data_IF_407622457030
#
_entry.id   IF_407622457030
#
_cell.length_a   1.000
_cell.length_b   1.000
_cell.length_c   1.000
_cell.angle_alpha   90.00
_cell.angle_beta   90.00
_cell.angle_gamma   90.00
#
_symmetry.space_group_name_H-M   'P 1'
#
loop_
_entity.id
_entity.type
_entity.pdbx_description
1 polymer ?
#
# COMPACT_ATOMS: atom_id res chain seq x y z
N UNK A 1 10.98 -10.63 -28.11
CA UNK A 1 11.17 -9.26 -26.86
C UNK A 1 12.65 -9.23 -27.12
N UNK A 2 12.73 -8.44 -27.93
CA UNK A 2 14.10 -7.80 -28.12
C UNK A 2 14.96 -7.46 -26.66
N UNK A 3 15.94 -8.12 -26.30
CA UNK A 3 17.11 -7.59 -25.50
C UNK A 3 17.21 -5.91 -25.56
N UNK A 4 16.89 -5.11 -24.27
CA UNK A 4 17.64 -3.79 -24.00
C UNK A 4 18.69 -4.06 -23.68
N UNK A 5 19.88 -4.22 -24.57
CA UNK A 5 21.06 -4.14 -24.51
C UNK A 5 21.38 -2.96 -23.50
N UNK A 6 21.45 -3.23 -22.34
CA UNK A 6 22.08 -1.91 -20.77
C UNK A 6 23.31 -1.61 -21.28
N UNK A 7 23.53 -0.93 -21.63
CA UNK A 7 24.88 -0.30 -22.00
C UNK A 7 25.64 0.36 -20.76
N UNK A 8 25.86 -1.18 -19.50
CA UNK A 8 26.38 -0.75 -18.47
C UNK A 8 26.88 0.87 -18.19
N UNK A 9 27.91 1.06 -18.85
CA UNK A 9 28.16 2.24 -18.99
C UNK A 9 27.79 3.82 -18.22
N UNK A 10 26.40 3.19 -18.87
CA UNK A 10 25.34 4.39 -18.10
C UNK A 10 24.76 4.36 -16.83
N UNK A 11 24.72 2.96 -16.76
CA UNK A 11 23.85 2.62 -15.17
C UNK A 11 24.67 2.96 -13.96
N UNK A 12 24.06 3.57 -13.40
CA UNK A 12 24.67 4.53 -11.90
C UNK A 12 24.44 3.62 -10.85
N UNK A 13 25.65 2.96 -10.33
CA UNK A 13 25.93 1.79 -9.75
C UNK A 13 26.44 2.12 -8.40
N UNK A 14 26.96 3.51 -7.63
CA UNK A 14 27.40 3.88 -6.58
C UNK A 14 26.74 4.84 -6.02
N UNK A 15 26.53 5.21 -4.71
CA UNK A 15 26.22 6.18 -3.73
C UNK A 15 26.50 7.55 -4.49
N UNK A 16 28.08 7.62 -4.49
CA UNK A 16 28.86 8.50 -4.82
C UNK A 16 28.38 9.23 -6.52
N UNK A 17 27.82 8.44 -7.34
CA UNK A 17 27.25 8.48 -8.51
C UNK A 17 25.88 9.54 -8.09
N UNK A 18 25.41 8.53 -7.64
CA UNK A 18 24.05 9.29 -6.86
C UNK A 18 23.93 10.49 -6.30
N UNK A 19 24.75 10.87 -5.47
CA UNK A 19 25.20 12.04 -5.09
C UNK A 19 25.63 12.94 -6.18
N UNK A 20 26.46 12.81 -6.68
CA UNK A 20 27.05 13.36 -7.77
C UNK A 20 25.59 14.39 -8.20
N UNK A 21 24.90 13.45 -9.02
CA UNK A 21 23.86 13.55 -10.16
C UNK A 21 22.71 13.90 -9.23
N UNK A 22 22.21 14.19 -8.30
CA UNK A 22 21.17 14.79 -7.13
C UNK A 22 21.42 15.93 -6.44
N UNK A 23 22.71 15.99 -6.16
CA UNK A 23 23.42 16.94 -5.10
C UNK A 23 22.59 16.59 -3.46
N UNK A 24 23.07 17.82 -2.33
CA UNK A 24 22.73 17.41 -1.48
C UNK A 24 20.91 17.45 -1.06
N UNK A 25 20.24 16.66 -0.08
CA UNK A 25 18.85 16.70 0.23
C UNK A 25 18.95 18.71 1.09
N UNK A 26 17.54 18.37 0.71
CA UNK A 26 17.34 19.80 0.71
C UNK A 26 16.99 19.78 2.75
N UNK A 27 17.45 20.81 3.41
CA UNK A 27 17.30 20.51 4.62
C UNK A 27 15.60 20.68 5.34
N UNK A 28 15.06 21.12 4.55
CA UNK A 28 13.32 21.22 4.85
C UNK A 28 12.75 19.39 4.24
N UNK A 29 13.65 19.07 3.43
CA UNK A 29 12.98 17.48 3.41
C UNK A 29 13.94 16.81 4.39
N UNK A 30 14.70 16.78 4.80
CA UNK A 30 15.39 15.81 5.88
C UNK A 30 14.63 16.14 7.36
N UNK A 31 14.22 17.81 7.50
CA UNK A 31 13.73 17.93 9.07
C UNK A 31 12.40 17.07 8.95
N UNK A 32 11.53 17.83 7.98
CA UNK A 32 9.73 16.64 8.21
C UNK A 32 9.93 15.38 8.30
N UNK A 33 11.04 14.71 8.84
CA UNK A 33 11.17 13.39 9.40
C UNK A 33 11.41 13.60 10.80
N UNK A 34 10.28 12.45 11.29
CA UNK A 34 10.44 12.05 12.62
C UNK A 34 10.16 10.49 12.76
N UNK A 35 10.87 9.97 14.56
CA UNK A 35 10.45 9.37 14.59
C UNK A 35 9.29 8.43 15.31
N UNK A 36 8.48 9.68 15.00
CA UNK A 36 7.25 9.49 15.60
C UNK A 36 6.32 10.17 15.10
N UNK A 37 5.16 9.66 15.20
CA UNK A 37 3.49 10.01 14.63
C UNK A 37 3.49 11.49 14.93
N UNK A 38 3.39 12.29 14.39
CA UNK A 38 3.28 13.96 15.15
C UNK A 38 1.86 13.88 14.98
N UNK A 39 1.24 14.99 15.66
CA UNK A 39 -0.11 15.65 15.90
C UNK A 39 -0.92 15.40 14.50
N UNK A 40 -0.41 16.14 13.34
CA UNK A 40 -1.11 15.85 11.83
C UNK A 40 -0.67 15.40 10.99
N UNK A 41 0.12 14.20 10.98
CA UNK A 41 0.11 12.74 10.85
C UNK A 41 -0.76 11.64 11.59
N UNK A 42 -1.51 11.78 13.04
CA UNK A 42 -2.34 11.04 13.47
C UNK A 42 -3.28 11.41 12.99
N UNK A 43 -3.81 12.74 12.57
CA UNK A 43 -5.19 13.34 11.88
C UNK A 43 -5.05 12.73 9.89
N UNK A 44 -3.96 12.61 9.91
CA UNK A 44 -4.21 12.07 8.32
C UNK A 44 -4.09 10.47 8.10
N UNK A 45 -3.55 9.69 9.12
CA UNK A 45 -3.91 8.33 9.25
C UNK A 45 -5.47 7.75 9.87
N UNK A 46 -6.23 8.27 10.38
CA UNK A 46 -7.36 8.24 10.89
C UNK A 46 -8.39 8.92 9.84
N UNK A 47 -7.93 9.74 9.06
CA UNK A 47 -8.78 10.06 8.24
C UNK A 47 -8.41 9.44 6.78
N UNK A 48 -7.52 8.63 6.74
CA UNK A 48 -7.17 7.71 5.47
C UNK A 48 -7.90 6.31 5.61
N UNK A 49 -8.95 5.82 4.03
CA UNK A 49 -9.57 5.00 4.26
C UNK A 49 -8.93 4.06 3.15
N UNK A 50 -7.27 4.25 3.14
CA UNK A 50 -6.60 3.26 2.01
C UNK A 50 -5.21 3.86 2.40
N UNK A 51 -4.09 2.49 2.10
CA UNK A 51 -2.65 2.59 2.18
C UNK A 51 -2.16 1.38 1.09
N UNK A 52 -1.19 1.81 1.01
CA UNK A 52 -0.04 1.02 0.39
C UNK A 52 1.26 0.47 1.15
N UNK A 53 1.09 -1.25 1.53
CA UNK A 53 2.15 -1.33 2.14
C UNK A 53 3.36 -2.30 1.08
N UNK A 54 4.37 -2.00 1.62
CA UNK A 54 5.29 -2.83 0.76
C UNK A 54 6.21 -3.38 2.06
N UNK A 55 6.66 -4.48 1.39
CA UNK A 55 7.45 -5.59 2.00
C UNK A 55 8.42 -6.50 1.35
N UNK A 56 9.61 -7.11 2.13
CA UNK A 56 10.78 -7.57 1.27
C UNK A 56 11.43 -9.05 2.01
N UNK A 57 11.62 -9.52 1.48
CA UNK A 57 12.66 -11.17 1.93
C UNK A 57 13.32 -11.17 0.95
N UNK A 58 14.03 -12.36 0.72
CA UNK A 58 14.96 -13.04 0.45
C UNK A 58 14.21 -13.63 -1.27
N UNK A 59 13.15 -13.57 -0.67
CA UNK A 59 12.30 -14.32 -2.26
C UNK A 59 11.67 -13.02 -2.96
N UNK A 60 11.95 -12.29 -2.73
CA UNK A 60 11.43 -11.04 -3.45
C UNK A 60 10.70 -9.84 -2.58
N UNK A 61 10.26 -8.75 -3.20
CA UNK A 61 8.92 -7.43 -3.27
C UNK A 61 7.60 -7.63 -2.73
N UNK A 62 7.07 -7.48 -2.06
CA UNK A 62 5.36 -6.97 -2.59
C UNK A 62 5.04 -5.73 -1.98
N UNK A 63 4.21 -5.22 -2.62
CA UNK A 63 3.22 -4.29 -2.41
C UNK A 63 1.68 -4.28 -2.56
N UNK A 64 1.19 -4.47 -1.13
CA UNK A 64 -0.10 -4.73 -1.28
C UNK A 64 -1.12 -3.39 -1.20
N UNK A 65 -2.23 -3.00 -1.75
CA UNK A 65 -3.30 -2.30 -0.83
C UNK A 65 -3.67 -2.42 -0.04
N UNK A 66 -4.28 -2.13 0.69
CA UNK A 66 -5.05 -2.29 2.23
C UNK A 66 -6.06 -1.07 2.56
N UNK A 67 -7.51 -1.42 2.39
CA UNK A 67 -8.37 -0.28 2.75
C UNK A 67 -9.37 -0.72 3.33
N UNK A 68 -10.03 -0.47 4.02
CA UNK A 68 -11.15 0.15 4.75
C UNK A 68 -12.08 1.46 5.29
N UNK A 69 -13.18 1.59 6.27
CA UNK A 69 -13.48 2.97 6.36
C UNK A 69 -12.32 4.11 7.25
N UNK A 70 -12.31 4.77 6.94
CA UNK A 70 -11.86 5.61 7.51
C UNK A 70 -11.68 5.52 9.21
N UNK A 71 -10.30 5.70 9.69
CA UNK A 71 -10.24 5.49 11.25
C UNK A 71 -9.69 3.86 11.28
N UNK A 72 -9.51 2.76 9.66
CA UNK A 72 -9.68 1.34 9.77
C UNK A 72 -8.24 0.47 10.89
N UNK A 73 -6.82 1.62 10.95
CA UNK A 73 -5.38 1.66 11.19
C UNK A 73 -5.62 2.74 12.30
N UNK A 74 -5.54 1.64 14.00
CA UNK A 74 -5.44 1.95 14.74
C UNK A 74 -3.99 2.75 15.70
N UNK A 75 -3.90 4.00 16.32
CA UNK A 75 -2.99 4.18 16.39
C UNK A 75 -2.94 3.78 17.85
N UNK A 76 -1.94 3.12 18.60
CA UNK A 76 -2.07 2.36 20.11
C UNK A 76 -1.63 3.42 20.79
N UNK A 77 -0.01 3.85 20.09
CA UNK A 77 0.55 5.02 20.77
C UNK A 77 1.03 6.25 19.41
N UNK A 78 2.56 6.73 20.27
CA UNK A 78 3.22 7.55 19.42
C UNK A 78 4.20 6.94 18.10
N UNK A 79 4.16 5.82 18.43
CA UNK A 79 5.43 4.71 17.56
C UNK A 79 4.45 3.16 17.63
N UNK A 80 3.34 2.92 17.12
CA UNK A 80 2.51 2.18 16.95
C UNK A 80 1.33 2.30 16.44
N UNK A 81 1.24 1.48 15.29
CA UNK A 81 -0.03 1.22 14.37
C UNK A 81 -0.41 -0.14 14.38
N UNK A 82 -1.45 -0.34 14.49
CA UNK A 82 -2.34 -1.31 14.68
C UNK A 82 -3.12 -1.70 13.21
N UNK A 83 -3.00 -2.51 12.39
CA UNK A 83 -3.65 -2.66 10.77
C UNK A 83 -4.15 -4.19 10.67
N UNK A 84 -5.75 -3.88 10.66
CA UNK A 84 -6.03 -5.33 10.56
C UNK A 84 -5.67 -5.92 9.07
N UNK A 85 -5.60 -7.08 8.89
CA UNK A 85 -5.55 -8.35 8.24
C UNK A 85 -6.33 -9.23 7.61
N UNK A 86 -7.99 -8.11 6.59
CA UNK A 86 -8.77 -8.68 6.36
C UNK A 86 -8.98 -10.13 5.59
N UNK A 87 -9.86 -10.78 5.26
CA UNK A 87 -10.32 -11.54 4.30
C UNK A 87 -9.53 -11.19 3.18
N UNK A 88 -8.83 -12.02 2.70
CA UNK A 88 -8.07 -12.31 0.65
C UNK A 88 -8.55 -13.48 0.24
N UNK A 89 -7.77 -13.18 -0.71
CA UNK A 89 -7.15 -14.68 -1.68
C UNK A 89 -6.09 -15.69 -1.20
N UNK A 90 -5.64 -15.32 0.02
CA UNK A 90 -4.88 -16.45 1.04
C UNK A 90 -3.46 -16.26 0.90
N UNK A 91 -2.91 -15.88 -0.60
CA UNK A 91 -1.63 -15.67 -1.04
C UNK A 91 -0.68 -14.95 0.31
N UNK A 92 -1.16 -14.00 1.09
CA UNK A 92 -0.25 -13.63 2.43
C UNK A 92 0.85 -13.93 2.13
N UNK A 93 1.49 -12.99 0.54
CA UNK A 93 3.23 -12.48 0.32
C UNK A 93 3.24 -11.75 1.25
N UNK A 94 3.18 -10.68 1.38
CA UNK A 94 3.18 -9.80 2.59
C UNK A 94 3.18 -10.34 3.99
N UNK A 95 2.47 -11.12 4.73
CA UNK A 95 2.59 -11.58 5.56
C UNK A 95 3.92 -12.48 6.04
N UNK A 96 4.01 -13.48 4.76
CA UNK A 96 5.11 -14.28 5.17
C UNK A 96 6.73 -13.70 4.52
N UNK A 97 7.00 -12.21 3.82
CA UNK A 97 7.63 -11.51 4.12
C UNK A 97 8.02 -10.54 5.58
N UNK A 98 6.97 -9.39 6.03
CA UNK A 98 7.24 -9.70 7.88
C UNK A 98 7.72 -11.03 8.58
N UNK A 99 7.36 -11.73 8.45
CA UNK A 99 8.06 -13.22 9.01
C UNK A 99 9.44 -13.37 8.62
N UNK A 100 9.88 -13.16 7.78
CA UNK A 100 11.20 -13.05 7.17
C UNK A 100 12.23 -11.80 7.18
N UNK A 101 11.46 -11.08 7.33
CA UNK A 101 11.79 -9.78 7.34
C UNK A 101 11.15 -8.50 7.78
N UNK A 102 11.12 -8.34 9.14
CA UNK A 102 10.19 -7.23 9.46
C UNK A 102 9.83 -5.87 9.19
N UNK A 103 11.30 -5.31 7.68
CA UNK A 103 10.81 -4.25 7.59
C UNK A 103 9.73 -4.00 6.41
N UNK A 104 9.07 -2.41 7.06
CA UNK A 104 8.06 -2.28 5.95
C UNK A 104 7.95 -0.90 6.07
N UNK A 105 7.38 -0.35 4.49
CA UNK A 105 7.22 0.94 4.12
C UNK A 105 5.43 1.24 3.84
N UNK A 106 4.86 2.16 4.20
CA UNK A 106 3.87 2.68 3.94
C UNK A 106 3.28 3.69 3.55
N UNK A 107 2.23 3.99 3.22
CA UNK A 107 2.23 4.95 2.07
C UNK A 107 0.29 5.47 2.28
N UNK A 108 0.14 6.23 3.33
CA UNK A 108 -1.22 6.51 3.36
C UNK A 108 -2.15 7.19 2.42
N UNK A 109 -2.99 7.19 2.11
CA UNK A 109 -3.49 7.87 1.09
C UNK A 109 -5.46 8.32 1.43
N UNK A 110 -5.37 9.41 0.86
CA UNK A 110 -6.79 9.84 1.18
C UNK A 110 -6.93 10.23 -0.02
N UNK A 111 -8.38 10.10 -1.01
CA UNK A 111 -9.01 10.58 -1.90
C UNK A 111 -9.06 11.95 -2.04
N UNK A 112 -8.83 12.44 -3.23
CA UNK A 112 -8.77 14.14 -3.42
C UNK A 112 -7.43 14.92 -2.60
N UNK A 113 -6.54 14.22 -1.72
CA UNK A 113 -5.70 14.73 -1.26
C UNK A 113 -4.72 14.46 -1.90
N UNK A 114 -3.76 15.84 -2.56
CA UNK A 114 -2.42 15.49 -3.00
C UNK A 114 -1.33 15.23 -2.22
N UNK A 115 -1.48 15.20 -1.11
CA UNK A 115 -0.09 14.65 -0.11
C UNK A 115 -1.12 13.90 0.45
N UNK A 116 0.71 12.84 0.91
CA UNK A 116 -0.03 11.30 1.35
C UNK A 116 1.55 11.39 2.70
N UNK A 117 1.10 10.25 3.55
CA UNK A 117 1.51 10.04 4.95
C UNK A 117 2.10 8.91 4.81
N UNK A 118 3.95 8.95 4.83
CA UNK A 118 4.53 7.86 4.70
C UNK A 118 5.13 7.35 6.66
N UNK A 119 5.18 6.23 6.56
CA UNK A 119 5.64 5.19 7.78
C UNK A 119 6.56 4.35 7.53
N UNK A 120 7.83 4.48 7.70
CA UNK A 120 8.23 2.99 7.30
C UNK A 120 8.93 2.51 8.90
N UNK A 121 9.31 1.22 9.23
CA UNK A 121 9.26 0.36 10.51
C UNK A 121 9.31 -0.93 10.36
N UNK A 122 9.33 -1.50 11.54
CA UNK A 122 9.05 -2.88 11.78
C UNK A 122 7.71 -3.21 12.11
N UNK A 123 7.44 -4.19 11.10
CA UNK A 123 5.87 -5.06 11.83
C UNK A 123 6.03 -6.66 12.06
N UNK A 124 5.47 -7.07 12.96
CA UNK A 124 4.94 -8.20 13.44
C UNK A 124 3.29 -8.24 13.24
N UNK A 125 3.35 -10.25 13.01
CA UNK A 125 1.88 -10.27 13.31
C UNK A 125 1.41 -10.94 14.44
N UNK A 126 0.26 -10.59 15.00
CA UNK A 126 -0.43 -10.70 15.90
C UNK A 126 -1.51 -11.52 15.95
N UNK A 127 -1.62 -12.23 16.50
CA UNK A 127 -3.73 -12.76 16.71
C UNK A 127 -3.83 -12.52 18.48
N UNK A 128 -3.73 -11.84 18.91
CA UNK A 128 -3.45 -11.35 20.46
C UNK A 128 -5.25 -11.01 20.00
N UNK A 129 -6.50 -11.51 21.08
CA UNK A 129 -7.78 -11.15 20.91
C UNK A 129 -8.21 -9.67 20.99
N UNK A 130 -7.03 -8.95 22.41
CA UNK A 130 -7.39 -7.86 22.76
C UNK A 130 -7.28 -6.64 21.32
N UNK A 131 -6.60 -7.05 20.50
CA UNK A 131 -6.36 -6.29 19.21
C UNK A 131 -7.02 -6.70 18.19
N UNK A 132 -7.63 -7.79 18.07
CA UNK A 132 -8.71 -8.73 17.33
C UNK A 132 -9.99 -7.61 17.18
N UNK A 133 -10.07 -7.62 18.42
CA UNK A 133 -11.57 -7.21 18.85
C UNK A 133 -11.72 -5.69 18.46
N UNK A 134 -10.60 -4.88 18.04
CA UNK A 134 -10.37 -3.38 18.21
C UNK A 134 -11.26 -3.32 16.47
N UNK A 135 -11.24 -4.47 16.09
CA UNK A 135 -11.35 -4.08 13.95
C UNK A 135 -12.72 -5.38 14.12
N UNK A 136 -13.90 -5.28 14.26
CA UNK A 136 -14.66 -6.58 14.88
C UNK A 136 -15.41 -5.50 13.54
N UNK A 137 -15.70 -5.92 12.61
CA UNK A 137 -16.63 -5.55 11.67
C UNK A 137 -18.11 -6.38 11.12
N UNK A 138 -19.20 -6.30 10.90
CA UNK A 138 -20.46 -7.23 11.13
C UNK A 138 -19.89 -8.70 11.85
N UNK A 139 -19.69 -8.39 13.15
CA UNK A 139 -19.38 -9.28 14.09
C UNK A 139 -18.57 -10.02 13.98
N UNK A 140 -17.64 -10.01 12.17
CA UNK A 140 -16.11 -10.51 11.91
C UNK A 140 -15.01 -9.71 12.35
N UNK A 141 -13.99 -10.74 13.27
CA UNK A 141 -12.93 -10.36 13.61
C UNK A 141 -11.73 -10.69 12.26
N UNK A 142 -10.90 -9.61 12.09
CA UNK A 142 -9.54 -10.41 10.91
C UNK A 142 -9.25 -11.66 11.79
N UNK A 143 -8.63 -11.68 10.69
CA UNK A 143 -7.63 -13.03 10.99
C UNK A 143 -6.24 -13.02 11.70
N UNK A 144 -5.65 -11.56 11.58
CA UNK A 144 -4.30 -11.31 12.34
C UNK A 144 -4.40 -9.64 12.35
N UNK A 145 -3.75 -9.08 12.78
CA UNK A 145 -3.50 -7.64 13.12
C UNK A 145 -1.94 -7.44 13.15
N UNK A 146 -1.31 -6.96 11.73
CA UNK A 146 -0.18 -6.20 11.72
C UNK A 146 0.04 -5.29 12.84
N UNK A 147 1.14 -5.31 13.40
CA UNK A 147 1.82 -4.38 14.23
C UNK A 147 2.73 -3.99 14.55
N UNK A 148 2.79 -2.31 14.01
CA UNK A 148 4.44 -2.00 13.39
C UNK A 148 4.58 -0.85 14.09
N UNK A 149 5.67 -1.22 14.38
CA UNK A 149 6.86 0.16 15.45
C UNK A 149 7.42 0.80 14.24
N UNK A 150 7.07 2.50 14.49
CA UNK A 150 7.25 3.12 13.89
C UNK A 150 8.69 3.36 14.13
N UNK A 151 9.67 4.05 12.55
CA UNK A 151 10.85 4.15 13.10
C UNK A 151 10.93 5.66 12.59
N UNK A 152 10.38 5.84 11.41
CA UNK A 152 10.08 7.30 10.53
C UNK A 152 9.16 6.89 10.12
N UNK A 153 8.71 8.60 10.16
CA UNK A 153 7.38 9.15 9.30
C UNK A 153 7.41 10.39 9.32
N UNK A 154 6.47 10.98 7.85
CA UNK A 154 6.67 12.13 7.19
C UNK A 154 5.53 12.23 5.95
N UNK A 155 5.20 13.07 6.12
CA UNK A 155 4.43 13.46 4.70
C UNK A 155 5.51 13.67 3.12
N UNK A 156 4.17 13.25 2.43
CA UNK A 156 5.39 12.93 1.20
C UNK A 156 4.75 14.04 0.01
N UNK A 157 5.71 15.23 -0.41
CA UNK A 157 5.02 16.10 -1.32
C UNK A 157 3.76 15.96 -2.60
N UNK A 158 2.91 16.88 -2.71
CA UNK A 158 2.32 16.57 -3.98
C UNK A 158 2.47 16.43 -5.42
N UNK A 159 3.57 16.35 -6.12
CA UNK A 159 4.51 16.20 -7.11
C UNK A 159 3.76 15.86 -8.30
N UNK A 160 3.78 13.97 -7.55
CA UNK A 160 3.39 13.19 -8.42
C UNK A 160 1.89 13.18 -8.31
N UNK A 161 0.94 13.61 -7.62
CA UNK A 161 -0.40 13.58 -8.00
C UNK A 161 -0.64 14.81 -9.09
N UNK A 162 -0.31 15.77 -8.26
CA UNK A 162 -0.36 16.84 -9.36
C UNK A 162 -0.28 16.66 -11.18
N UNK A 163 0.83 16.19 -10.90
CA UNK A 163 1.84 15.96 -12.15
C UNK A 163 0.96 14.41 -12.91
N UNK A 164 0.28 14.11 -12.54
CA UNK A 164 -0.69 12.87 -12.95
C UNK A 164 -1.72 12.98 -12.71
N UNK A 165 -2.15 14.37 -12.25
CA UNK A 165 -3.81 14.39 -12.16
C UNK A 165 -4.66 13.59 -12.34
N UNK A 166 -4.27 12.99 -10.47
CA UNK A 166 -4.40 11.45 -10.07
C UNK A 166 -6.14 11.60 -9.78
N UNK A 167 -6.37 12.64 -9.02
CA UNK A 167 -8.02 13.01 -8.72
C UNK A 167 -8.74 13.04 -9.64
N UNK A 168 -8.25 14.51 -10.39
CA UNK A 168 -8.65 14.89 -11.09
C UNK A 168 -9.61 14.00 -12.80
N UNK A 169 -8.55 13.41 -13.21
CA UNK A 169 -8.76 12.15 -14.00
C UNK A 169 -9.41 11.12 -13.61
N UNK A 170 -9.11 10.75 -12.29
CA UNK A 170 -9.69 9.53 -11.53
C UNK A 170 -10.96 9.60 -11.49
N UNK A 171 -11.59 11.61 -11.41
CA UNK A 171 -12.89 11.32 -11.09
C UNK A 171 -14.12 11.22 -12.38
N UNK A 172 -13.10 11.29 -12.97
CA UNK A 172 -13.99 10.73 -14.93
C UNK A 172 -13.84 9.58 -15.12
N UNK A 173 -13.71 8.39 -14.10
CA UNK A 173 -13.63 7.30 -14.37
C UNK A 173 -12.63 6.34 -15.12
N UNK A 174 -13.13 5.05 -15.11
CA UNK A 174 -11.79 4.44 -16.12
C UNK A 174 -11.68 4.85 -17.30
N UNK A 175 -10.54 4.80 -17.94
CA UNK A 175 -9.97 5.07 -19.04
C UNK A 175 -10.60 4.05 -20.58
N UNK A 176 -11.18 4.18 -21.85
CA UNK A 176 -11.54 3.08 -22.03
C UNK A 176 -10.76 2.03 -22.78
N UNK A 177 -10.57 0.74 -22.97
CA UNK A 177 -9.62 0.07 -22.86
C UNK A 177 -8.35 -0.56 -21.75
N UNK A 178 -8.88 0.14 -20.89
CA UNK A 178 -8.12 -0.36 -19.25
C UNK A 178 -8.68 -1.60 -18.65
N UNK A 179 -8.09 -2.93 -18.87
CA UNK A 179 -8.52 -4.28 -19.17
C UNK A 179 -9.33 -4.04 -17.18
N UNK A 180 -10.44 -5.05 -16.97
CA UNK A 180 -10.82 -5.13 -15.75
C UNK A 180 -10.49 -6.42 -15.35
N UNK A 181 -10.65 -7.43 -14.34
CA UNK A 181 -10.80 -8.30 -13.33
C UNK A 181 -11.13 -9.67 -14.42
N UNK A 182 -12.29 -9.17 -15.26
CA UNK A 182 -12.65 -10.38 -15.84
C UNK A 182 -11.48 -10.52 -17.26
N UNK A 183 -11.46 -9.60 -17.63
CA UNK A 183 -10.13 -8.96 -18.87
C UNK A 183 -9.01 -10.33 -18.95
N UNK A 184 -8.47 -9.88 -17.55
CA UNK A 184 -6.96 -10.90 -16.96
C UNK A 184 -7.93 -11.86 -16.58
N UNK A 185 -8.76 -12.50 -15.95
CA UNK A 185 -9.36 -13.95 -16.16
C UNK A 185 -9.78 -14.24 -17.18
N UNK A 186 -10.12 -13.86 -18.02
CA UNK A 186 -10.07 -14.51 -19.66
C UNK A 186 -9.05 -14.74 -20.03
N UNK A 187 -8.07 -13.46 -20.30
CA UNK A 187 -6.58 -14.05 -20.71
C UNK A 187 -5.50 -15.04 -20.16
N UNK A 188 -5.61 -14.92 -18.95
CA UNK A 188 -4.82 -16.69 -18.18
C UNK A 188 -5.72 -17.90 -18.36
N UNK A 189 -7.14 -17.90 -18.10
CA UNK A 189 -7.82 -19.18 -19.03
C UNK A 189 -8.23 -19.57 -19.78
N UNK A 190 -7.46 -18.86 -21.14
CA UNK A 190 -7.58 -18.49 -22.62
C UNK A 190 -9.18 -18.51 -22.71
N UNK A 191 -9.99 -17.72 -22.08
CA UNK A 191 -11.44 -17.44 -22.51
C UNK A 191 -11.54 -16.11 -23.31
N UNK A 192 -12.65 -15.97 -23.80
CA UNK A 192 -13.40 -14.82 -24.61
C UNK A 192 -13.74 -13.69 -23.88
N UNK A 193 -14.09 -12.29 -24.94
CA UNK A 193 -15.28 -11.36 -24.23
C UNK A 193 -16.56 -11.88 -23.64
N UNK A 194 -16.67 -12.81 -23.79
CA UNK A 194 -17.75 -13.12 -23.21
C UNK A 194 -18.05 -13.85 -21.83
N UNK A 195 -16.80 -14.50 -21.90
CA UNK A 195 -16.24 -15.60 -20.29
C UNK A 195 -15.64 -14.03 -19.75
N UNK A 196 -15.00 -13.17 -20.31
CA UNK A 196 -14.61 -11.70 -19.06
C UNK A 196 -15.55 -10.97 -18.55
N UNK A 197 -16.69 -10.98 -19.68
CA UNK A 197 -17.85 -9.91 -19.09
C UNK A 197 -18.61 -11.30 -17.70
N UNK A 198 -18.63 -12.58 -17.63
CA UNK A 198 -19.19 -12.85 -16.88
C UNK A 198 -18.85 -13.15 -16.32
N UNK A 199 -17.23 -13.31 -16.07
CA UNK A 199 -16.27 -13.14 -15.13
C UNK A 199 -16.78 -11.90 -13.82
N UNK A 200 -16.41 -10.95 -14.25
CA UNK A 200 -16.36 -9.39 -13.88
C UNK A 200 -17.75 -9.08 -13.12
N UNK A 201 -19.18 -9.81 -13.88
CA UNK A 201 -20.42 -10.04 -13.20
C UNK A 201 -20.43 -10.82 -12.00
N UNK A 202 -19.83 -11.88 -11.99
CA UNK A 202 -19.93 -12.90 -10.76
C UNK A 202 -18.75 -12.15 -10.03
N UNK A 203 -17.95 -11.85 -10.18
CA UNK A 203 -16.98 -11.47 -9.44
C UNK A 203 -17.41 -9.95 -8.44
N UNK A 204 -18.04 -9.02 -8.93
CA UNK A 204 -19.00 -7.92 -8.23
C UNK A 204 -20.15 -8.46 -6.95
N UNK A 205 -20.30 -9.43 -7.40
CA UNK A 205 -21.36 -9.96 -6.80
C UNK A 205 -21.08 -10.85 -5.86
N UNK A 206 -19.84 -11.66 -6.23
CA UNK A 206 -19.11 -12.46 -4.73
C UNK A 206 -18.67 -11.14 -3.74
N UNK A 207 -18.09 -9.60 -4.39
CA UNK A 207 -17.62 -9.06 -3.33
C UNK A 207 -18.52 -8.40 -2.32
N UNK A 208 -20.07 -8.72 -2.63
CA UNK A 208 -20.70 -7.81 -1.78
C UNK A 208 -20.64 -9.07 -0.17
N UNK A 209 -20.11 -10.42 -0.46
CA UNK A 209 -20.26 -11.38 0.57
C UNK A 209 -19.14 -11.34 1.06
N UNK A 210 -17.83 -10.92 0.79
CA UNK A 210 -16.50 -11.26 0.81
C UNK A 210 -15.51 -10.18 1.44
N UNK A 211 -16.05 -8.84 1.48
CA UNK A 211 -15.46 -7.77 2.06
C UNK A 211 -14.96 -7.87 3.14
N UNK A 212 -15.66 -8.83 4.63
CA UNK A 212 -15.59 -9.00 5.65
C UNK A 212 -15.52 -10.81 6.14
#
# INVERSE_FOLDING_TARGET
MDSVDHNDKFLVNTIEEVEALYGAPLESAVKKQTANIVKPGRAFIEASPFLLMATSSDAGVDCSPKGDAPGFVHILDNQTLLIPDRIGNNRVDGIRNIISNSRVGIIFMIPGANVTYRVNGKASISIDPSFLDRFVVHNKRPRAVIVVKVEEAFHHCPKAFVRSKLWSEGAKGVPDGVPNSGTFAAYRDGGDRAYAEKYEADYQERLKDRLY
#
